data_IF_144665291171
#
_entry.id   IF_144665291171
#
_cell.length_a   1.000
_cell.length_b   1.000
_cell.length_c   1.000
_cell.angle_alpha   90.00
_cell.angle_beta   90.00
_cell.angle_gamma   90.00
#
_symmetry.space_group_name_H-M   'P 1'
#
loop_
_entity.id
_entity.type
_entity.pdbx_description
1 polymer ?
#
# COMPACT_ATOMS: atom_id res chain seq x y z
N UNK A 1 -65.96 -32.02 44.91
CA UNK A 1 -64.67 -31.81 44.16
C UNK A 1 -63.78 -30.29 43.41
N UNK A 2 -63.97 -29.09 44.21
CA UNK A 2 -63.93 -28.16 43.40
C UNK A 2 -62.80 -28.00 42.31
N UNK A 3 -62.64 -27.51 41.29
CA UNK A 3 -62.05 -27.15 40.42
C UNK A 3 -61.62 -25.85 40.50
N UNK A 4 -60.53 -26.02 40.40
CA UNK A 4 -60.01 -24.62 40.83
C UNK A 4 -59.86 -23.52 38.93
N UNK A 5 -60.11 -22.63 39.20
CA UNK A 5 -60.01 -21.66 37.91
C UNK A 5 -59.15 -20.81 37.95
N UNK A 6 -57.89 -20.98 36.93
CA UNK A 6 -56.92 -20.14 37.07
C UNK A 6 -57.12 -19.17 35.88
N UNK A 7 -57.36 -18.27 36.81
CA UNK A 7 -57.33 -16.36 36.02
C UNK A 7 -55.98 -15.99 35.61
N UNK A 8 -56.25 -16.79 34.14
CA UNK A 8 -54.68 -16.22 33.05
C UNK A 8 -54.61 -14.45 33.03
N UNK A 9 -54.21 -14.07 33.82
CA UNK A 9 -53.81 -12.18 33.33
C UNK A 9 -53.00 -12.44 32.51
N UNK A 10 -53.74 -11.47 31.14
CA UNK A 10 -53.21 -11.62 30.35
C UNK A 10 -52.55 -10.20 30.02
N UNK A 11 -50.67 -9.63 30.68
CA UNK A 11 -50.22 -8.84 30.00
C UNK A 11 -50.38 -8.34 28.81
N UNK A 12 -51.16 -7.67 28.39
CA UNK A 12 -51.30 -6.46 27.32
C UNK A 12 -49.58 -5.95 27.37
N UNK A 13 -48.56 -6.51 26.60
CA UNK A 13 -47.10 -5.93 26.26
C UNK A 13 -47.71 -4.71 25.72
N UNK A 14 -47.69 -3.41 26.41
CA UNK A 14 -48.20 -2.24 25.68
C UNK A 14 -47.07 -1.67 24.54
N UNK A 15 -46.91 -1.85 23.50
CA UNK A 15 -46.22 -1.73 22.65
C UNK A 15 -46.36 -0.13 22.32
N UNK A 16 -45.42 1.09 22.94
CA UNK A 16 -45.16 2.39 23.42
C UNK A 16 -44.38 2.96 22.33
N UNK A 17 -44.76 3.69 21.28
CA UNK A 17 -44.27 3.83 20.08
C UNK A 17 -43.03 4.95 20.44
N UNK A 18 -42.08 5.15 19.96
CA UNK A 18 -40.53 6.07 19.78
C UNK A 18 -41.24 7.62 20.30
N UNK A 19 -40.87 8.48 21.31
CA UNK A 19 -41.10 9.78 21.53
C UNK A 19 -40.13 10.78 20.23
N UNK A 20 -41.04 11.52 20.51
CA UNK A 20 -40.55 12.33 19.62
C UNK A 20 -38.91 13.39 19.71
N UNK A 21 -38.73 13.36 21.46
CA UNK A 21 -37.47 13.82 22.03
C UNK A 21 -36.63 12.51 21.43
N UNK A 22 -36.59 11.28 21.64
CA UNK A 22 -35.74 10.32 21.46
C UNK A 22 -35.23 9.93 19.78
N UNK A 23 -36.29 10.54 18.89
CA UNK A 23 -35.88 10.59 17.39
C UNK A 23 -34.93 11.57 17.28
N UNK A 24 -35.22 13.22 18.09
CA UNK A 24 -34.11 13.84 17.74
C UNK A 24 -32.83 13.66 18.35
N UNK A 25 -33.13 12.86 19.68
CA UNK A 25 -31.38 12.52 20.53
C UNK A 25 -30.87 11.80 19.16
N UNK A 26 -31.31 10.75 19.06
CA UNK A 26 -31.10 9.35 18.04
C UNK A 26 -29.84 10.22 16.50
N UNK A 27 -31.04 11.32 15.99
CA UNK A 27 -30.76 12.36 14.78
C UNK A 27 -28.81 12.97 15.54
N UNK A 28 -29.28 13.06 16.54
CA UNK A 28 -28.25 14.17 16.96
C UNK A 28 -26.86 13.11 17.17
N UNK A 29 -26.92 11.90 17.81
CA UNK A 29 -25.85 11.20 18.11
C UNK A 29 -25.32 10.55 16.76
N UNK A 30 -26.63 10.15 15.68
CA UNK A 30 -25.86 9.34 14.06
C UNK A 30 -25.12 10.40 13.45
N UNK A 31 -25.65 12.26 13.71
CA UNK A 31 -24.66 13.16 13.44
C UNK A 31 -23.56 12.83 13.33
N UNK A 32 -22.99 13.30 14.83
CA UNK A 32 -21.94 12.99 15.70
C UNK A 32 -21.12 11.90 15.12
N UNK A 33 -21.46 10.74 14.95
CA UNK A 33 -20.98 9.35 14.28
C UNK A 33 -20.71 9.56 13.10
N UNK A 34 -21.47 9.96 12.18
CA UNK A 34 -21.02 9.98 10.79
C UNK A 34 -19.93 10.86 10.32
N UNK A 35 -19.85 11.65 10.77
CA UNK A 35 -18.79 13.00 10.86
C UNK A 35 -17.36 12.44 11.74
N UNK A 36 -17.33 11.21 12.53
CA UNK A 36 -16.60 10.70 13.11
C UNK A 36 -15.88 9.19 11.74
N UNK A 37 -16.91 8.90 11.22
CA UNK A 37 -16.93 7.59 10.56
C UNK A 37 -15.93 8.66 9.51
N UNK A 38 -16.24 9.96 8.62
CA UNK A 38 -15.61 10.17 7.53
C UNK A 38 -14.45 10.53 7.55
N UNK A 39 -13.90 10.93 8.68
CA UNK A 39 -12.74 11.14 9.16
C UNK A 39 -11.82 10.06 9.10
N UNK A 40 -12.14 8.95 9.44
CA UNK A 40 -11.66 7.36 9.79
C UNK A 40 -11.58 7.15 8.03
N UNK A 41 -12.35 7.66 7.28
CA UNK A 41 -12.45 7.10 5.80
C UNK A 41 -11.59 7.83 5.00
N UNK A 42 -11.24 8.78 5.44
CA UNK A 42 -9.95 9.65 4.71
C UNK A 42 -8.11 8.89 5.45
N UNK A 43 -8.53 8.15 6.30
CA UNK A 43 -7.34 8.13 6.67
C UNK A 43 -6.84 6.33 5.90
N UNK A 44 -8.11 5.64 6.19
CA UNK A 44 -8.08 4.39 5.19
C UNK A 44 -7.78 5.40 3.62
N UNK A 45 -8.52 5.66 2.90
CA UNK A 45 -7.87 6.05 1.96
C UNK A 45 -6.27 6.21 1.47
N UNK A 46 -6.16 6.83 2.55
CA UNK A 46 -4.59 7.35 2.48
C UNK A 46 -3.88 6.02 2.74
N UNK A 47 -3.65 5.72 3.96
CA UNK A 47 -3.36 4.60 4.04
C UNK A 47 -3.24 3.06 3.19
N UNK A 48 -4.57 3.00 2.49
CA UNK A 48 -4.78 1.93 1.13
C UNK A 48 -3.88 2.59 -0.30
N UNK A 49 -3.77 3.90 -0.31
CA UNK A 49 -2.74 4.53 -1.23
C UNK A 49 -1.04 4.23 -0.96
N UNK A 50 -0.37 4.68 0.45
CA UNK A 50 0.27 4.05 0.40
C UNK A 50 0.39 2.96 0.40
N UNK A 51 0.09 2.00 0.99
CA UNK A 51 0.21 0.69 0.47
C UNK A 51 0.29 -0.03 -0.63
N UNK A 52 -0.71 0.47 -1.51
CA UNK A 52 -0.31 0.42 -2.91
C UNK A 52 0.88 1.30 -3.17
N UNK A 53 1.18 2.17 -3.48
CA UNK A 53 2.24 2.80 -3.84
C UNK A 53 3.49 2.05 -3.41
N UNK A 54 4.02 1.65 -2.03
CA UNK A 54 4.36 0.59 -1.12
C UNK A 54 5.06 -0.82 -2.21
N UNK A 55 3.86 -1.35 -2.40
CA UNK A 55 3.59 -2.60 -3.17
C UNK A 55 4.18 -2.50 -4.75
N UNK A 56 3.90 -1.69 -5.50
CA UNK A 56 4.32 -1.23 -6.66
C UNK A 56 5.37 -0.27 -6.80
N UNK A 57 6.31 0.16 -5.89
CA UNK A 57 7.28 0.60 -5.71
C UNK A 57 8.57 -0.80 -5.45
N UNK A 58 7.84 -1.66 -4.68
CA UNK A 58 8.65 -2.35 -4.51
C UNK A 58 8.69 -3.78 -5.79
N UNK A 59 7.95 -4.68 -6.14
CA UNK A 59 7.69 -4.84 -7.66
C UNK A 59 8.69 -4.21 -8.12
N UNK A 60 8.57 -3.00 -8.76
CA UNK A 60 9.44 -2.34 -9.64
C UNK A 60 10.66 -2.36 -9.59
N UNK A 61 11.32 -2.69 -8.32
CA UNK A 61 12.74 -2.90 -8.07
C UNK A 61 12.99 -4.17 -7.97
N UNK A 62 12.03 -5.12 -7.64
CA UNK A 62 12.45 -6.85 -7.75
C UNK A 62 12.27 -6.95 -9.20
N UNK A 63 11.53 -6.26 -10.18
CA UNK A 63 11.61 -6.36 -11.84
C UNK A 63 13.22 -6.15 -12.24
N UNK A 64 13.58 -5.40 -11.92
CA UNK A 64 14.74 -4.50 -11.83
C UNK A 64 16.09 -5.52 -11.40
N UNK A 65 16.03 -5.88 -10.53
CA UNK A 65 17.18 -7.09 -9.57
C UNK A 65 16.76 -8.58 -10.85
N UNK A 66 16.10 -8.75 -10.79
CA UNK A 66 15.53 -9.87 -11.86
C UNK A 66 16.64 -9.75 -12.91
N UNK A 67 16.08 -9.13 -13.98
CA UNK A 67 17.01 -7.99 -15.30
C UNK A 67 18.37 -8.17 -14.40
N UNK A 68 18.79 -7.72 -13.48
CA UNK A 68 20.46 -7.29 -13.33
C UNK A 68 20.94 -8.80 -12.85
N UNK A 69 19.80 -10.23 -12.16
CA UNK A 69 20.41 -11.23 -11.86
C UNK A 69 20.91 -11.77 -13.26
N UNK A 70 19.29 -11.59 -14.01
CA UNK A 70 19.53 -12.14 -15.58
C UNK A 70 20.78 -12.25 -16.58
N UNK A 71 21.35 -10.54 -16.36
CA UNK A 71 22.26 -10.27 -16.84
C UNK A 71 24.18 -11.05 -16.17
N UNK A 72 23.69 -11.32 -14.92
CA UNK A 72 24.81 -11.40 -13.82
C UNK A 72 25.86 -10.61 -14.08
N UNK A 73 27.43 -11.16 -13.58
CA UNK A 73 28.60 -10.28 -13.33
C UNK A 73 28.99 -9.94 -14.92
N UNK A 74 28.90 -10.75 -15.71
CA UNK A 74 29.55 -10.79 -17.33
C UNK A 74 28.33 -9.52 -17.74
N UNK A 75 27.11 -9.34 -17.72
CA UNK A 75 26.10 -8.47 -18.40
C UNK A 75 26.19 -6.95 -17.85
N UNK A 76 25.96 -7.13 -16.64
CA UNK A 76 26.43 -5.82 -15.95
C UNK A 76 27.65 -4.97 -16.10
N UNK A 77 27.00 -3.44 -15.65
CA UNK A 77 28.73 -2.72 -16.47
C UNK A 77 29.83 -2.93 -15.30
N UNK A 78 30.51 -2.80 -16.31
CA UNK A 78 32.28 -3.30 -15.93
C UNK A 78 32.75 -2.17 -15.31
N UNK A 79 31.72 -0.93 -14.90
CA UNK A 79 32.31 0.28 -14.05
C UNK A 79 31.49 0.97 -12.97
N UNK A 80 31.97 1.34 -12.21
CA UNK A 80 30.68 1.32 -11.25
C UNK A 80 29.90 2.99 -11.86
N UNK A 81 28.85 2.47 -11.84
CA UNK A 81 27.87 3.67 -12.30
C UNK A 81 26.54 3.82 -11.49
N UNK A 82 25.79 4.92 -11.97
CA UNK A 82 24.34 5.25 -11.73
C UNK A 82 23.74 5.48 -12.84
N UNK A 83 22.64 4.54 -13.20
CA UNK A 83 21.85 4.60 -13.81
C UNK A 83 20.03 4.55 -13.58
N UNK A 84 19.69 6.05 -13.76
CA UNK A 84 18.71 6.60 -13.48
C UNK A 84 17.48 6.73 -14.17
N UNK A 85 15.67 5.96 -14.09
CA UNK A 85 15.13 5.98 -14.46
C UNK A 85 14.11 7.01 -14.12
N UNK A 86 14.23 8.02 -14.83
CA UNK A 86 13.19 9.23 -14.01
C UNK A 86 11.92 8.74 -13.70
N UNK A 87 10.89 10.04 -13.36
CA UNK A 87 9.59 9.67 -13.31
C UNK A 87 9.21 10.02 -14.89
N UNK A 88 8.35 9.20 -15.57
CA UNK A 88 7.66 9.11 -16.13
C UNK A 88 8.23 8.32 -17.44
N UNK A 89 9.62 7.81 -17.02
CA UNK A 89 10.53 7.29 -17.93
C UNK A 89 10.84 5.13 -18.04
N UNK A 90 10.36 5.29 -16.83
CA UNK A 90 10.35 3.49 -16.35
C UNK A 90 9.79 2.79 -17.55
N UNK A 91 10.43 1.85 -18.29
CA UNK A 91 10.36 0.97 -19.45
C UNK A 91 10.22 -0.17 -18.80
N UNK A 92 9.43 -1.01 -19.77
CA UNK A 92 10.00 -2.54 -20.21
C UNK A 92 10.87 -3.09 -20.57
N UNK A 93 11.04 -4.50 -20.68
CA UNK A 93 12.58 -4.52 -21.08
C UNK A 93 12.89 -4.21 -22.57
N UNK A 94 11.68 -4.27 -23.87
CA UNK A 94 11.71 -3.42 -25.13
C UNK A 94 12.30 -1.98 -25.05
N UNK A 95 12.32 -1.66 -23.96
CA UNK A 95 12.76 0.16 -24.23
C UNK A 95 10.73 0.69 -24.63
N UNK A 96 9.83 0.35 -24.18
CA UNK A 96 8.42 0.85 -24.32
C UNK A 96 8.43 1.55 -22.97
N UNK A 97 8.08 2.91 -22.74
CA UNK A 97 7.43 3.58 -21.46
C UNK A 97 6.18 3.07 -21.08
N UNK A 98 6.66 2.82 -19.63
CA UNK A 98 4.86 2.08 -19.17
C UNK A 98 4.47 3.71 -18.05
N UNK A 99 3.19 4.37 -18.88
CA UNK A 99 2.62 5.33 -18.35
C UNK A 99 2.08 4.98 -17.15
N UNK A 100 1.78 3.81 -16.58
CA UNK A 100 1.10 3.50 -15.29
C UNK A 100 1.82 4.01 -14.09
N UNK A 101 3.90 3.47 -14.74
CA UNK A 101 3.96 4.13 -13.41
C UNK A 101 4.96 5.69 -13.42
N UNK A 102 4.41 6.10 -13.83
CA UNK A 102 4.66 7.75 -14.07
C UNK A 102 5.39 8.30 -12.95
N UNK A 103 4.52 7.79 -11.74
CA UNK A 103 4.55 8.20 -10.30
C UNK A 103 6.11 8.11 -9.80
N UNK A 104 6.59 6.79 -10.45
CA UNK A 104 8.05 5.98 -9.99
C UNK A 104 9.12 6.79 -10.36
N UNK A 105 10.01 7.10 -9.78
CA UNK A 105 11.60 7.07 -10.18
C UNK A 105 12.17 5.69 -9.86
N UNK A 106 13.49 5.48 -10.41
CA UNK A 106 14.42 4.26 -10.28
C UNK A 106 15.63 4.80 -10.21
N UNK A 107 16.41 4.20 -9.53
CA UNK A 107 18.05 4.39 -9.35
C UNK A 107 18.67 3.00 -8.94
N UNK A 108 19.38 2.58 -9.86
CA UNK A 108 20.38 1.45 -9.91
C UNK A 108 21.54 2.04 -9.91
N UNK A 109 22.56 1.53 -8.92
CA UNK A 109 24.08 2.14 -8.77
C UNK A 109 24.68 0.24 -8.41
N UNK A 110 25.40 0.56 -9.76
CA UNK A 110 26.17 -0.65 -9.79
C UNK A 110 27.32 -0.15 -9.04
N UNK A 111 28.06 -0.72 -8.08
CA UNK A 111 29.98 -0.50 -7.70
C UNK A 111 30.32 -1.95 -8.39
N UNK A 112 31.32 -1.81 -8.96
CA UNK A 112 32.35 -3.02 -8.66
C UNK A 112 33.28 -2.99 -7.75
N UNK A 113 34.21 -4.06 -7.31
CA UNK A 113 35.30 -4.69 -6.77
C UNK A 113 34.43 -4.57 -5.35
N UNK A 114 33.06 -4.29 -4.95
CA UNK A 114 32.53 -4.54 -3.57
C UNK A 114 31.55 -5.81 -3.34
N UNK A 115 31.78 -6.30 -2.22
CA UNK A 115 32.68 -6.06 -1.17
C UNK A 115 34.24 -6.18 -1.64
N UNK A 116 34.65 -7.18 -2.18
CA UNK A 116 35.99 -7.55 -2.63
C UNK A 116 35.83 -7.80 -3.67
N UNK A 117 37.51 -7.90 -4.53
CA UNK A 117 37.80 -7.80 -5.95
C UNK A 117 37.07 -8.96 -6.75
N UNK A 118 36.17 -9.07 -8.04
CA UNK A 118 35.43 -9.69 -8.93
C UNK A 118 34.05 -10.07 -8.36
N UNK A 119 33.97 -8.75 -7.17
CA UNK A 119 32.26 -9.05 -6.87
C UNK A 119 32.11 -7.58 -7.60
N UNK A 120 30.69 -7.35 -7.51
CA UNK A 120 29.64 -6.39 -7.85
C UNK A 120 28.36 -6.16 -6.96
N UNK A 121 28.58 -4.86 -6.19
CA UNK A 121 27.55 -4.66 -5.33
C UNK A 121 26.12 -3.75 -6.21
N UNK A 122 25.37 -4.28 -6.06
CA UNK A 122 24.30 -3.34 -6.76
C UNK A 122 23.05 -3.21 -5.88
N UNK A 123 22.79 -1.62 -6.46
CA UNK A 123 21.46 -0.92 -5.12
C UNK A 123 20.49 -0.85 -6.12
N UNK A 124 18.88 -0.96 -6.12
CA UNK A 124 18.28 -0.76 -6.75
C UNK A 124 17.21 0.02 -6.63
N UNK A 125 16.87 1.33 -6.05
CA UNK A 125 16.44 2.22 -5.33
C UNK A 125 15.22 2.68 -5.83
N UNK A 126 13.73 2.67 -5.60
CA UNK A 126 12.34 2.96 -6.56
C UNK A 126 11.84 4.02 -5.55
N UNK A 127 11.61 5.23 -5.92
CA UNK A 127 11.28 6.49 -5.16
C UNK A 127 9.81 6.90 -5.79
N UNK A 128 9.03 7.02 -5.05
CA UNK A 128 7.66 7.63 -5.59
C UNK A 128 7.49 9.19 -4.24
N UNK A 129 6.62 9.60 -4.57
CA UNK A 129 5.65 10.83 -4.16
C UNK A 129 7.19 12.06 -4.00
N UNK A 130 7.46 12.70 -5.32
CA UNK A 130 8.58 13.35 -5.03
C UNK A 130 9.66 13.18 -4.58
N UNK A 131 10.18 11.64 -4.47
CA UNK A 131 11.67 11.43 -3.63
C UNK A 131 11.15 11.31 -1.67
N UNK A 132 9.82 11.77 -1.79
CA UNK A 132 9.62 11.58 -0.10
C UNK A 132 9.32 10.10 0.29
N UNK A 133 9.06 9.07 -0.45
CA UNK A 133 9.23 7.69 -0.12
C UNK A 133 10.07 7.34 -1.22
N UNK A 134 10.58 5.86 -0.26
CA UNK A 134 11.56 4.98 -1.51
C UNK A 134 11.53 3.74 -0.33
N UNK A 135 11.67 2.64 -2.04
CA UNK A 135 11.73 1.47 -1.29
C UNK A 135 13.33 1.03 -1.78
N UNK A 136 14.48 0.53 -1.53
CA UNK A 136 15.84 -0.04 -1.14
C UNK A 136 15.65 -1.32 -1.28
N UNK A 137 16.55 -2.12 -2.19
CA UNK A 137 16.87 -3.90 -2.65
C UNK A 137 18.52 -3.61 -2.63
N UNK A 138 19.43 -4.43 -2.35
CA UNK A 138 20.49 -4.80 -2.77
C UNK A 138 21.11 -6.40 -2.66
N UNK A 139 21.68 -6.07 -4.08
CA UNK A 139 22.23 -7.70 -4.19
C UNK A 139 23.90 -7.81 -4.58
N UNK A 140 24.62 -8.56 -4.34
CA UNK A 140 25.57 -8.84 -4.75
C UNK A 140 26.24 -10.04 -5.90
N UNK A 141 26.66 -9.47 -7.07
CA UNK A 141 27.28 -10.74 -8.18
C UNK A 141 28.29 -10.72 -8.14
N UNK A 142 29.10 -12.10 -8.23
CA UNK A 142 30.37 -12.15 -7.90
C UNK A 142 30.75 -13.02 -9.46
N UNK A 143 31.84 -12.72 -9.65
CA UNK A 143 32.75 -13.31 -10.87
C UNK A 143 32.58 -15.39 -11.75
#
# INVERSE_FOLDING_TARGET
MKCEEWHRYNKKDQENGFTLIEVLIAIVILSVGLLGMAALTVGIIKGNKLSNDLTTATTLAQDKMEDVRRLGYSGTSATTTTDTEAYGTIADTSGTILPEYAAYKRVTVTTVDSPAVGMKAITVTTYWDSDGHSVELKTILAQ
#
